data_IF_418554009528
#
_entry.id   IF_418554009528
#
_cell.length_a   1.000
_cell.length_b   1.000
_cell.length_c   1.000
_cell.angle_alpha   90.00
_cell.angle_beta   90.00
_cell.angle_gamma   90.00
#
_symmetry.space_group_name_H-M   'P 1'
#
loop_
_entity.id
_entity.type
_entity.pdbx_description
1 polymer ?
#
# COMPACT_ATOMS: atom_id res chain seq x y z
N UNK A 1 -31.34 2.89 5.52
CA UNK A 1 -30.73 1.75 6.46
C UNK A 1 -29.44 1.88 5.85
N UNK A 2 -28.95 2.22 6.93
CA UNK A 2 -26.79 2.42 6.92
C UNK A 2 -26.54 1.43 7.31
N UNK A 3 -25.93 0.34 6.22
CA UNK A 3 -25.14 -0.50 7.12
C UNK A 3 -24.29 -1.67 5.64
N UNK A 4 -23.04 -0.77 5.66
CA UNK A 4 -21.94 -0.98 5.30
C UNK A 4 -21.91 -2.23 3.95
N UNK A 5 -21.72 -2.03 2.95
CA UNK A 5 -21.04 -3.36 1.82
C UNK A 5 -19.65 -2.61 2.19
N UNK A 6 -19.04 -2.93 3.36
CA UNK A 6 -17.62 -2.93 3.48
C UNK A 6 -16.87 -4.31 3.00
N UNK A 7 -16.11 -3.57 1.84
CA UNK A 7 -15.24 -4.74 0.76
C UNK A 7 -14.78 -5.92 1.59
N UNK A 8 -15.15 -7.05 1.87
CA UNK A 8 -14.47 -8.31 2.42
C UNK A 8 -13.63 -8.59 1.25
N UNK A 9 -13.33 -7.98 0.29
CA UNK A 9 -12.22 -7.86 -0.68
C UNK A 9 -11.15 -7.74 -0.05
N UNK A 10 -10.12 -7.80 0.30
CA UNK A 10 -8.32 -7.53 0.39
C UNK A 10 -7.92 -6.61 -0.86
N UNK A 11 -7.40 -5.70 -0.70
CA UNK A 11 -6.87 -4.53 -1.42
C UNK A 11 -5.25 -5.00 -1.32
N UNK A 12 -4.72 -5.56 -2.86
CA UNK A 12 -3.37 -6.13 -2.58
C UNK A 12 -2.96 -4.62 -3.65
N UNK A 13 -0.91 -4.54 -3.07
CA UNK A 13 -0.63 -3.29 -3.30
C UNK A 13 0.58 -3.79 -3.49
N UNK A 14 1.11 -3.64 -5.21
CA UNK A 14 2.31 -4.02 -5.32
C UNK A 14 3.50 -2.71 -4.68
N UNK A 15 4.28 -2.75 -4.49
CA UNK A 15 5.33 -1.79 -4.43
C UNK A 15 6.88 -1.90 -4.72
N UNK A 16 6.94 -1.56 -5.75
CA UNK A 16 8.41 -1.32 -6.44
C UNK A 16 9.59 -0.64 -5.81
N UNK A 17 10.50 -1.02 -4.95
CA UNK A 17 11.82 -0.81 -4.20
C UNK A 17 13.04 -0.36 -5.11
N UNK A 18 13.68 1.05 -4.77
CA UNK A 18 14.61 1.05 -5.40
C UNK A 18 15.30 1.91 -4.63
N UNK A 19 16.52 1.29 -4.26
CA UNK A 19 17.67 2.28 -3.04
C UNK A 19 17.02 2.17 -1.94
N UNK A 20 15.57 1.97 -1.51
CA UNK A 20 15.12 1.45 0.00
C UNK A 20 13.57 2.53 -0.31
N UNK A 21 13.69 3.22 -1.40
CA UNK A 21 12.28 4.21 -1.64
C UNK A 21 11.66 3.50 -2.40
N UNK A 22 10.11 3.61 -2.35
CA UNK A 22 8.70 2.92 -3.18
C UNK A 22 8.86 4.07 -4.11
N UNK A 23 9.49 3.80 -5.82
CA UNK A 23 9.84 3.71 -6.88
C UNK A 23 8.26 3.82 -7.77
N UNK A 24 7.69 2.67 -7.82
CA UNK A 24 6.49 1.60 -8.19
C UNK A 24 5.39 1.58 -7.29
N UNK A 25 4.14 1.52 -8.26
CA UNK A 25 2.80 1.21 -7.39
C UNK A 25 2.32 0.37 -8.59
N UNK A 26 2.05 -1.02 -7.91
CA UNK A 26 0.77 -1.92 -8.87
C UNK A 26 1.54 -1.52 -10.50
N UNK A 27 3.13 -1.72 -11.06
CA UNK A 27 4.18 -2.01 -12.03
C UNK A 27 3.96 -0.80 -12.49
N UNK A 28 3.53 0.80 -11.75
CA UNK A 28 3.76 2.13 -12.62
C UNK A 28 4.51 2.93 -11.74
N UNK A 29 5.67 3.90 -12.59
CA UNK A 29 6.76 4.39 -11.74
C UNK A 29 5.79 5.65 -11.64
N UNK A 30 6.32 6.25 -10.75
CA UNK A 30 5.36 7.18 -9.87
C UNK A 30 6.48 7.91 -8.97
N UNK A 31 6.46 9.42 -8.94
CA UNK A 31 7.30 10.23 -7.85
C UNK A 31 6.61 10.30 -6.76
N UNK A 32 7.51 10.89 -5.79
CA UNK A 32 7.11 10.67 -4.26
C UNK A 32 5.89 11.04 -3.93
N UNK A 33 5.34 11.95 -4.99
CA UNK A 33 3.87 12.61 -4.39
C UNK A 33 2.99 11.68 -5.14
N UNK A 34 3.21 11.27 -5.88
CA UNK A 34 1.72 10.49 -6.92
C UNK A 34 2.54 8.83 -5.90
N UNK A 35 3.27 8.30 -5.46
CA UNK A 35 2.74 7.18 -4.62
C UNK A 35 2.05 7.43 -3.38
N UNK A 36 2.64 8.72 -2.89
CA UNK A 36 1.82 8.92 -2.08
C UNK A 36 0.41 8.81 -2.08
N UNK A 37 0.12 9.72 -3.11
CA UNK A 37 -1.48 9.84 -3.59
C UNK A 37 -1.94 8.70 -3.73
N UNK A 38 -1.51 7.81 -4.47
CA UNK A 38 -1.85 6.37 -4.75
C UNK A 38 -1.84 5.65 -3.66
N UNK A 39 -1.04 5.43 -2.80
CA UNK A 39 -1.89 4.28 -1.68
C UNK A 39 -2.25 5.40 -1.13
N UNK A 40 -2.70 6.74 -0.57
CA UNK A 40 -3.49 7.03 0.37
C UNK A 40 -5.01 6.59 -0.62
N UNK A 41 -5.33 6.85 -1.93
CA UNK A 41 -6.53 6.90 -2.39
C UNK A 41 -6.90 5.24 -2.34
N UNK A 42 -6.09 4.26 -2.25
CA UNK A 42 -6.29 3.10 -2.23
C UNK A 42 -6.34 2.51 -0.78
N UNK A 43 -5.92 3.17 0.20
CA UNK A 43 -6.48 2.75 1.55
C UNK A 43 -7.62 3.04 2.44
N UNK A 44 -8.06 4.17 1.41
CA UNK A 44 -8.82 4.87 1.97
C UNK A 44 -10.26 3.94 2.19
N UNK A 45 -10.61 3.03 1.05
CA UNK A 45 -11.63 1.96 0.67
C UNK A 45 -11.70 0.77 1.49
N UNK A 46 -10.54 0.70 2.46
CA UNK A 46 -10.07 -0.49 3.37
C UNK A 46 -9.11 -0.01 4.64
N UNK A 47 -10.07 1.15 5.08
CA UNK A 47 -9.88 2.06 6.78
C UNK A 47 -7.86 2.10 6.78
N UNK A 48 -7.09 2.27 5.95
CA UNK A 48 -5.68 1.65 6.06
C UNK A 48 -5.17 3.49 6.20
N UNK A 49 -4.28 3.50 6.59
CA UNK A 49 -3.36 4.90 6.69
C UNK A 49 -2.23 4.73 5.80
N UNK A 50 -2.05 5.70 4.63
CA UNK A 50 -0.94 5.26 3.93
C UNK A 50 0.37 5.31 5.00
N UNK A 51 0.75 6.17 5.93
CA UNK A 51 1.77 6.08 6.61
C UNK A 51 1.94 4.52 7.45
N UNK A 52 0.99 3.39 7.44
CA UNK A 52 1.33 2.61 8.38
C UNK A 52 1.56 1.86 6.75
N UNK A 53 1.02 1.89 5.24
CA UNK A 53 1.63 1.08 4.38
C UNK A 53 3.06 1.42 4.22
N UNK A 54 4.11 2.82 4.27
CA UNK A 54 4.98 3.11 3.79
C UNK A 54 6.00 2.85 5.42
N UNK A 55 5.15 2.47 6.12
CA UNK A 55 6.22 2.15 7.97
C UNK A 55 6.12 0.65 7.64
N UNK A 56 5.52 -0.10 7.14
CA UNK A 56 5.51 -1.51 7.01
C UNK A 56 6.35 -2.06 5.85
N UNK A 57 6.67 -0.87 4.80
CA UNK A 57 7.57 -1.37 3.86
C UNK A 57 8.87 -1.40 4.12
N UNK A 58 9.06 -0.04 4.67
CA UNK A 58 10.27 0.29 5.73
C UNK A 58 10.95 -0.89 6.45
N UNK A 59 9.72 -1.36 7.14
CA UNK A 59 10.22 -2.12 8.14
C UNK A 59 10.61 -3.21 7.63
N UNK A 60 10.31 -4.06 6.42
CA UNK A 60 10.70 -5.41 5.51
C UNK A 60 12.36 -5.15 5.32
N UNK A 61 12.63 -3.60 5.07
CA UNK A 61 14.10 -4.07 5.19
C UNK A 61 14.91 -3.96 3.82
N UNK A 62 14.06 -3.85 2.71
CA UNK A 62 14.29 -4.03 1.05
C UNK A 62 14.91 -3.46 0.31
N UNK A 63 15.91 -3.04 -0.14
CA UNK A 63 16.58 -2.06 -0.92
C UNK A 63 15.71 -1.61 -2.52
N UNK A 64 15.96 -3.30 -3.16
CA UNK A 64 15.13 -3.24 -4.09
C UNK A 64 14.32 -4.30 -4.65
N UNK A 65 13.77 -4.28 -5.32
CA UNK A 65 12.86 -5.27 -6.12
C UNK A 65 11.16 -4.67 -6.01
N UNK A 66 10.34 -5.64 -5.39
CA UNK A 66 8.81 -5.15 -5.25
C UNK A 66 8.23 -6.18 -3.76
N UNK A 67 7.36 -5.68 -3.53
CA UNK A 67 6.85 -6.14 -1.74
C UNK A 67 5.36 -6.14 -2.33
N UNK A 68 4.27 -6.81 -2.30
CA UNK A 68 3.36 -7.14 -2.32
C UNK A 68 2.86 -7.07 -0.86
N UNK A 69 1.71 -6.05 -0.72
CA UNK A 69 1.08 -5.54 0.53
C UNK A 69 -0.56 -6.32 0.26
N UNK A 70 -0.52 -7.08 1.52
CA UNK A 70 -2.92 -7.33 1.72
C UNK A 70 -2.83 -6.10 3.00
N UNK A 71 -4.01 -5.49 2.02
CA UNK A 71 -4.48 -4.41 2.96
C UNK A 71 -5.78 -4.82 3.03
N UNK A 72 -6.39 -4.88 4.37
CA UNK A 72 -7.89 -5.44 4.69
C UNK A 72 -8.14 -5.07 6.38
N UNK A 73 -9.23 -5.11 6.63
CA UNK A 73 -9.60 -4.43 7.52
C UNK A 73 -9.05 -3.27 8.28
N UNK A 74 -8.38 -2.25 7.88
CA UNK A 74 -7.85 -1.52 8.66
C UNK A 74 -6.37 -2.61 8.96
N UNK A 75 -5.71 -3.15 8.12
CA UNK A 75 -4.40 -3.62 8.82
C UNK A 75 -3.65 -3.60 7.69
N UNK A 76 -2.21 -3.73 7.68
CA UNK A 76 -1.48 -4.37 6.73
C UNK A 76 -0.30 -5.28 6.69
N UNK A 77 -0.02 -5.98 5.80
CA UNK A 77 0.09 -7.12 6.06
C UNK A 77 0.87 -7.95 4.87
N UNK A 78 1.70 -8.41 5.00
CA UNK A 78 3.17 -8.74 3.99
C UNK A 78 2.70 -10.17 3.37
N UNK A 79 2.51 -10.43 2.10
CA UNK A 79 2.07 -11.67 1.76
C UNK A 79 3.37 -12.51 1.81
#
# INVERSE_FOLDING_TARGET
MQKSIHVDCPTYLELGLKNGEVSTVNGKELNHEGVKHVIDYLCQEVDVKADDVLTKVKSIGKDEGAVTLKLYNGAVSTF
#
